data_IF_910403226373
#
_entry.id   IF_910403226373
#
_cell.length_a   1.000
_cell.length_b   1.000
_cell.length_c   1.000
_cell.angle_alpha   90.00
_cell.angle_beta   90.00
_cell.angle_gamma   90.00
#
_symmetry.space_group_name_H-M   'P 1'
#
loop_
_entity.id
_entity.type
_entity.pdbx_description
1 polymer ?
#
# COMPACT_ATOMS: atom_id res chain seq x y z
N UNK A 1 -11.43 -9.76 13.85
CA UNK A 1 -11.67 -8.67 13.79
C UNK A 1 -10.79 -7.34 12.97
N UNK A 2 -11.17 -6.74 12.27
CA UNK A 2 -10.56 -6.10 10.84
C UNK A 2 -10.24 -5.08 11.24
N UNK A 3 -8.91 -4.87 11.16
CA UNK A 3 -7.86 -3.68 11.53
C UNK A 3 -7.56 -2.95 10.53
N UNK A 4 -8.28 -1.36 10.21
CA UNK A 4 -7.89 -0.32 9.64
C UNK A 4 -6.37 0.43 10.03
N UNK A 5 -5.94 0.37 8.89
CA UNK A 5 -4.44 1.34 9.31
C UNK A 5 -4.05 2.10 7.64
N UNK A 6 -2.69 3.05 7.63
CA UNK A 6 -2.39 2.92 6.18
C UNK A 6 -1.17 1.57 5.58
N UNK A 7 -0.73 1.74 4.40
CA UNK A 7 0.32 0.67 4.44
C UNK A 7 1.67 0.52 4.90
N UNK A 8 1.58 2.19 5.49
CA UNK A 8 2.67 2.27 6.68
C UNK A 8 2.96 1.19 7.59
N UNK A 9 1.69 0.64 7.73
CA UNK A 9 1.90 -0.23 9.23
C UNK A 9 2.03 -1.76 8.99
N UNK A 10 2.10 -2.10 7.62
CA UNK A 10 2.49 -3.31 7.32
C UNK A 10 3.54 -3.41 7.41
N UNK A 11 3.73 -4.75 8.22
CA UNK A 11 5.32 -5.31 8.56
C UNK A 11 5.39 -6.32 7.30
N UNK A 12 7.02 -6.24 7.08
CA UNK A 12 7.22 -7.34 5.88
C UNK A 12 6.63 -8.80 6.30
N UNK A 13 5.65 -9.48 5.49
CA UNK A 13 4.81 -10.72 5.27
C UNK A 13 3.76 -10.25 5.41
N UNK A 14 3.23 -9.21 5.66
CA UNK A 14 1.82 -8.93 6.51
C UNK A 14 1.21 -8.37 4.91
N UNK A 15 0.14 -9.00 5.04
CA UNK A 15 -0.77 -8.39 3.43
C UNK A 15 -2.24 -7.93 4.18
N UNK A 16 -2.63 -7.40 3.08
CA UNK A 16 -3.99 -6.16 3.46
C UNK A 16 -5.05 -5.70 2.29
N UNK A 17 -6.36 -5.67 2.56
CA UNK A 17 -6.76 -4.77 1.09
C UNK A 17 -6.78 -3.24 1.11
N UNK A 18 -6.76 -2.99 0.40
CA UNK A 18 -7.27 -1.81 0.17
C UNK A 18 -8.20 -1.09 0.13
N UNK A 19 -9.07 -0.38 1.06
CA UNK A 19 -9.67 0.17 1.61
C UNK A 19 -10.07 1.46 0.83
N UNK A 20 -9.45 2.35 0.38
CA UNK A 20 -9.57 3.73 0.24
C UNK A 20 -8.20 4.53 -0.15
N UNK A 21 -8.09 5.60 -0.92
CA UNK A 21 -7.09 6.00 -1.51
C UNK A 21 -7.47 7.65 -0.70
N UNK A 22 -6.33 8.15 -0.05
CA UNK A 22 -6.58 9.48 0.67
C UNK A 22 -5.51 10.27 -0.28
N UNK A 23 -5.80 10.61 -1.35
CA UNK A 23 -5.25 11.37 -2.34
C UNK A 23 -6.37 11.90 -3.62
N UNK A 24 -5.88 13.02 -3.89
CA UNK A 24 -6.35 13.47 -5.04
C UNK A 24 -5.64 13.78 -6.15
N UNK A 25 -6.48 14.34 -7.36
CA UNK A 25 -5.97 14.41 -8.67
C UNK A 25 -4.61 13.24 -9.09
N UNK A 26 -3.88 13.69 -9.82
CA UNK A 26 -3.03 12.63 -10.62
C UNK A 26 -2.29 11.58 -9.98
N UNK A 27 -1.71 11.87 -8.57
CA UNK A 27 -1.54 11.09 -7.74
C UNK A 27 -2.52 10.33 -7.65
N UNK A 28 -3.54 9.88 -6.61
CA UNK A 28 -4.75 9.07 -6.94
C UNK A 28 -5.15 8.26 -8.16
N UNK A 29 -4.74 8.90 -9.40
CA UNK A 29 -4.83 8.32 -11.35
C UNK A 29 -3.39 7.31 -10.94
N UNK A 30 -2.49 7.97 -10.77
CA UNK A 30 -1.21 7.21 -10.54
C UNK A 30 -1.15 6.04 -9.85
N UNK A 31 -1.76 6.05 -8.39
CA UNK A 31 -2.05 4.96 -7.11
C UNK A 31 -3.04 4.04 -8.10
N UNK A 32 -4.67 4.14 -8.79
CA UNK A 32 -5.25 3.12 -9.22
C UNK A 32 -4.48 2.65 -10.80
N UNK A 33 -3.61 3.29 -11.46
CA UNK A 33 -3.09 2.87 -12.54
C UNK A 33 -1.91 1.15 -12.18
N UNK A 34 -1.51 1.91 -10.90
CA UNK A 34 -0.73 0.48 -9.77
C UNK A 34 -1.71 -0.45 -9.76
N UNK A 35 -2.83 -0.32 -9.67
CA UNK A 35 -3.40 -1.56 -8.79
C UNK A 35 -4.07 -1.12 -7.39
N UNK A 36 -3.74 0.20 -7.19
CA UNK A 36 -4.70 0.39 -5.70
C UNK A 36 -6.00 0.98 -5.55
N UNK A 37 -6.70 -0.38 -6.01
CA UNK A 37 -8.33 0.10 -5.98
C UNK A 37 -8.42 -0.73 -5.35
N UNK A 38 -9.68 -0.05 -4.49
CA UNK A 38 -10.44 -0.83 -3.46
C UNK A 38 -10.87 -2.24 -3.46
N UNK A 39 -10.53 -3.13 -2.57
CA UNK A 39 -10.27 -4.26 -2.29
C UNK A 39 -9.21 -5.47 -2.79
N UNK A 40 -7.79 -4.85 -3.53
CA UNK A 40 -6.95 -5.27 -4.45
C UNK A 40 -6.36 -5.47 -2.82
N UNK A 41 -5.55 -7.07 -2.94
CA UNK A 41 -4.89 -7.59 -1.98
C UNK A 41 -3.37 -7.01 -2.20
N UNK A 42 -3.17 -6.06 -1.43
CA UNK A 42 -1.47 -5.75 -1.10
C UNK A 42 -0.57 -6.29 -0.04
N UNK A 43 1.01 -6.69 -0.41
CA UNK A 43 1.57 -7.39 0.41
C UNK A 43 3.06 -6.52 0.95
N UNK A 44 3.33 -6.52 2.02
CA UNK A 44 4.30 -5.99 1.96
C UNK A 44 5.67 -6.76 2.01
N UNK A 45 6.42 -6.55 1.24
CA UNK A 45 7.28 -7.52 1.07
C UNK A 45 8.84 -7.44 1.24
N UNK A 46 9.10 -6.04 1.39
CA UNK A 46 10.29 -5.79 1.87
C UNK A 46 10.52 -4.38 2.16
N UNK A 47 11.23 -4.16 3.35
CA UNK A 47 11.61 -2.38 3.63
C UNK A 47 13.25 -2.15 3.38
N UNK A 48 13.32 -1.21 2.98
CA UNK A 48 14.70 -0.63 3.00
C UNK A 48 15.60 -0.43 3.90
N UNK A 49 16.94 -0.65 4.52
CA UNK A 49 17.31 -0.75 5.33
C UNK A 49 17.09 0.83 6.08
N UNK A 50 16.79 1.94 5.39
CA UNK A 50 16.23 3.38 5.96
C UNK A 50 14.78 3.28 6.32
N UNK A 51 14.10 2.34 6.30
CA UNK A 51 12.76 2.81 6.53
C UNK A 51 12.28 3.02 5.31
N UNK A 52 12.36 3.20 4.55
CA UNK A 52 11.92 4.00 3.15
C UNK A 52 12.69 3.80 1.55
N UNK A 53 12.43 3.47 0.57
CA UNK A 53 10.62 3.37 0.39
C UNK A 53 11.06 1.86 0.66
N UNK A 54 9.54 1.12 0.69
CA UNK A 54 8.83 0.09 1.34
C UNK A 54 8.73 -0.59 -0.11
N UNK A 55 8.78 -1.94 -0.86
CA UNK A 55 8.79 -2.57 -1.68
C UNK A 55 6.94 -3.43 -0.99
N UNK A 56 6.26 -2.90 -2.11
CA UNK A 56 4.85 -4.12 -1.79
C UNK A 56 4.52 -4.53 -3.27
N UNK A 57 4.53 -5.77 -2.84
CA UNK A 57 3.45 -6.62 -3.96
C UNK A 57 1.63 -6.42 -4.24
N UNK A 58 1.62 -5.71 -5.72
CA UNK A 58 0.20 -5.22 -5.76
C UNK A 58 -0.35 -5.93 -7.30
N UNK A 59 -0.80 -6.88 -7.18
CA UNK A 59 -1.47 -7.40 -8.20
C UNK A 59 -0.42 -8.23 -9.20
N UNK A 60 0.43 -9.02 -7.91
CA UNK A 60 1.60 -9.51 -8.65
C UNK A 60 2.52 -8.36 -9.26
N UNK A 61 3.25 -7.47 -9.20
CA UNK A 61 4.10 -6.61 -9.40
C UNK A 61 4.84 -5.94 -8.40
N UNK A 62 6.12 -6.00 -8.17
CA UNK A 62 6.49 -5.63 -7.26
C UNK A 62 6.82 -4.14 -7.25
N UNK A 63 6.29 -3.19 -6.59
CA UNK A 63 6.94 -1.83 -6.68
C UNK A 63 6.53 -0.85 -5.65
N UNK A 64 7.93 -0.03 -5.88
CA UNK A 64 8.30 0.53 -4.28
C UNK A 64 7.73 1.94 -3.69
N UNK A 65 7.14 1.82 -2.79
CA UNK A 65 6.60 3.43 -2.95
C UNK A 65 7.28 4.10 -1.48
N UNK A 66 7.09 5.54 -1.72
CA UNK A 66 7.29 6.07 -0.57
C UNK A 66 6.83 6.08 0.39
N UNK A 67 7.27 6.06 1.88
CA UNK A 67 6.36 6.73 3.02
C UNK A 67 5.17 7.63 2.49
N UNK A 68 5.63 8.64 2.45
CA UNK A 68 4.74 9.47 1.99
C UNK A 68 3.65 9.24 1.04
N UNK A 69 3.59 8.08 0.38
CA UNK A 69 2.50 8.12 -1.03
C UNK A 69 1.77 6.37 0.31
N UNK A 70 2.78 5.39 0.58
CA UNK A 70 1.86 4.82 1.31
C UNK A 70 0.80 4.91 2.29
N UNK A 71 1.07 6.16 2.95
CA UNK A 71 0.96 6.45 3.94
C UNK A 71 -0.54 7.40 3.53
N UNK A 72 -0.91 7.50 2.52
CA UNK A 72 -2.03 7.83 1.74
C UNK A 72 -3.18 6.90 1.55
N UNK A 73 -2.59 5.76 1.52
CA UNK A 73 -3.36 4.68 1.30
C UNK A 73 -3.66 3.44 2.71
N UNK A 74 -5.59 3.75 2.32
CA UNK A 74 -6.20 3.50 3.57
C UNK A 74 -6.65 1.79 3.20
N UNK A 75 -5.71 1.17 4.59
CA UNK A 75 -6.40 -0.35 4.06
C UNK A 75 -6.60 -1.10 5.91
N UNK A 76 -7.74 -2.43 4.98
CA UNK A 76 -7.71 -3.31 6.24
C UNK A 76 -7.42 -4.59 6.49
N UNK A 77 -7.08 -5.43 7.19
CA UNK A 77 -6.21 -6.25 7.82
C UNK A 77 -7.22 -7.38 6.43
N UNK A 78 -6.18 -8.21 6.19
CA UNK A 78 -6.64 -10.07 5.93
C UNK A 78 -6.81 -11.21 7.43
#
# INVERSE_FOLDING_TARGET
MTQEGTLTALREGERAQVAALLTEGGMRRRMQDIGLIEGTEVECVQKSPAGDPVAYRIRGALIALRAEDSARVLVTGC
#
